data_IF_508189383453
#
_entry.id   IF_508189383453
#
_cell.length_a   1.000
_cell.length_b   1.000
_cell.length_c   1.000
_cell.angle_alpha   90.00
_cell.angle_beta   90.00
_cell.angle_gamma   90.00
#
_symmetry.space_group_name_H-M   'P 1'
#
loop_
_entity.id
_entity.type
_entity.pdbx_description
1 polymer ?
#
# COMPACT_ATOMS: atom_id res chain seq x y z
N UNK A 1 75.50 -36.45 9.92
CA UNK A 1 76.82 -37.40 9.47
C UNK A 1 76.42 -36.15 8.16
N UNK A 2 77.08 -35.88 7.48
CA UNK A 2 77.96 -35.61 6.17
C UNK A 2 76.58 -34.99 5.01
N UNK A 3 77.32 -33.33 5.50
CA UNK A 3 77.96 -32.29 3.99
C UNK A 3 77.26 -32.90 2.61
N UNK A 4 76.76 -32.16 1.50
CA UNK A 4 77.74 -30.72 0.94
C UNK A 4 76.73 -30.05 0.02
N UNK A 5 76.97 -28.94 0.11
CA UNK A 5 76.74 -27.89 -0.74
C UNK A 5 77.78 -28.21 -1.86
N UNK A 6 77.92 -27.35 -3.19
CA UNK A 6 77.38 -25.88 -3.41
C UNK A 6 76.81 -26.30 -5.32
N UNK A 7 76.67 -25.31 -6.20
CA UNK A 7 77.07 -24.90 -7.08
C UNK A 7 76.17 -23.24 -7.75
N UNK A 8 76.48 -22.29 -7.77
CA UNK A 8 76.49 -21.12 -8.83
C UNK A 8 76.46 -21.27 -10.43
N UNK A 9 75.59 -20.62 -10.73
CA UNK A 9 75.78 -20.45 -12.10
C UNK A 9 74.90 -19.39 -12.16
N UNK A 10 75.65 -18.19 -12.35
CA UNK A 10 75.11 -16.86 -12.68
C UNK A 10 74.55 -16.74 -14.40
N UNK A 11 73.92 -15.99 -14.74
CA UNK A 11 73.27 -15.89 -15.71
C UNK A 11 71.96 -14.51 -15.97
N UNK A 12 72.82 -13.50 -16.57
CA UNK A 12 72.45 -12.70 -16.93
C UNK A 12 70.84 -12.27 -17.77
N UNK A 13 70.40 -11.44 -16.58
CA UNK A 13 70.02 -9.57 -17.17
C UNK A 13 68.93 -10.22 -18.47
N UNK A 14 67.73 -9.53 -18.70
CA UNK A 14 67.67 -8.52 -19.42
C UNK A 14 65.99 -8.18 -18.91
N UNK A 15 66.22 -6.89 -18.63
CA UNK A 15 65.04 -6.05 -18.04
C UNK A 15 64.42 -5.41 -19.41
N UNK A 16 63.20 -5.99 -19.42
CA UNK A 16 62.25 -5.22 -20.01
C UNK A 16 61.18 -4.69 -19.29
N UNK A 17 61.29 -3.46 -18.94
CA UNK A 17 60.38 -2.51 -18.61
C UNK A 17 59.28 -2.10 -19.44
N UNK A 18 58.53 -3.61 -19.29
CA UNK A 18 57.02 -3.34 -19.82
C UNK A 18 56.06 -2.28 -19.19
N UNK A 19 56.23 -1.06 -19.91
CA UNK A 19 55.08 0.54 -19.38
C UNK A 19 53.62 -0.57 -19.39
N UNK A 20 53.28 -1.35 -18.46
CA UNK A 20 51.32 -1.42 -18.83
C UNK A 20 50.83 0.18 -17.94
N UNK A 21 50.80 0.93 -19.24
CA UNK A 21 50.04 2.34 -19.28
C UNK A 21 48.14 1.70 -18.67
N UNK A 22 48.08 1.42 -17.05
CA UNK A 22 46.90 1.35 -16.55
C UNK A 22 45.86 2.56 -16.96
N UNK A 23 45.48 2.67 -18.31
CA UNK A 23 44.32 3.71 -18.30
C UNK A 23 43.08 3.37 -17.67
N UNK A 24 43.48 4.17 -16.30
CA UNK A 24 42.07 4.57 -15.49
C UNK A 24 41.07 5.27 -16.36
N UNK A 25 39.73 3.96 -16.99
CA UNK A 25 38.75 4.40 -16.98
C UNK A 25 38.29 5.16 -15.74
N UNK A 26 37.67 6.51 -16.11
CA UNK A 26 37.20 7.33 -14.74
C UNK A 26 35.87 6.66 -14.74
N UNK A 27 35.94 5.89 -13.22
CA UNK A 27 34.27 5.24 -12.77
C UNK A 27 33.00 6.53 -12.97
N UNK A 28 32.40 6.54 -14.12
CA UNK A 28 31.47 7.25 -14.18
C UNK A 28 30.64 6.86 -13.04
N UNK A 29 30.88 8.14 -12.22
CA UNK A 29 30.11 8.43 -11.17
C UNK A 29 28.37 8.46 -11.42
N UNK A 30 27.59 7.06 -11.33
CA UNK A 30 26.44 7.04 -11.65
C UNK A 30 25.84 8.04 -10.61
N UNK A 31 25.73 9.62 -11.30
CA UNK A 31 24.69 10.67 -10.53
C UNK A 31 23.46 10.27 -10.08
N UNK A 32 23.41 8.87 -9.30
CA UNK A 32 22.29 8.87 -8.68
C UNK A 32 21.66 10.21 -8.28
N UNK A 33 21.06 10.37 -9.14
CA UNK A 33 19.69 11.34 -8.98
C UNK A 33 19.09 11.47 -7.71
N UNK A 34 19.16 12.48 -6.43
CA UNK A 34 18.78 12.26 -5.32
C UNK A 34 17.33 11.77 -5.43
N UNK A 35 16.94 10.99 -4.88
CA UNK A 35 15.39 10.92 -4.55
C UNK A 35 14.80 12.53 -4.36
N UNK A 36 14.30 12.88 -5.51
CA UNK A 36 13.23 13.83 -5.40
C UNK A 36 12.18 13.23 -4.23
N UNK A 37 12.20 13.85 -3.03
CA UNK A 37 11.54 13.71 -2.13
C UNK A 37 9.79 14.86 -2.75
N UNK A 38 9.60 14.44 -3.56
CA UNK A 38 8.09 14.69 -3.87
C UNK A 38 7.28 14.04 -3.21
N UNK A 39 6.70 15.07 -1.96
CA UNK A 39 5.85 14.09 -1.14
C UNK A 39 4.91 13.48 -2.05
N UNK A 40 5.27 12.84 -2.36
CA UNK A 40 3.76 11.44 -3.16
C UNK A 40 2.61 11.67 -2.45
N UNK A 41 1.91 11.87 -2.65
CA UNK A 41 0.36 11.17 -2.03
C UNK A 41 0.28 9.68 -2.36
N UNK A 42 -0.07 9.08 -1.55
CA UNK A 42 -0.37 7.77 -2.29
C UNK A 42 -1.13 7.28 -1.16
N UNK A 43 -2.50 6.62 -1.59
CA UNK A 43 -3.91 5.95 -1.33
C UNK A 43 -3.29 4.46 -1.11
N UNK A 44 -3.20 3.77 0.39
CA UNK A 44 -3.17 2.55 0.23
C UNK A 44 -4.30 1.91 0.77
N UNK A 45 -4.38 1.27 0.34
CA UNK A 45 -5.63 -0.51 0.62
C UNK A 45 -4.77 -1.56 1.09
N UNK A 46 -5.39 -2.19 2.25
CA UNK A 46 -5.22 -3.62 1.87
C UNK A 46 -5.56 -4.56 2.77
N UNK A 47 -5.55 -5.47 1.59
CA UNK A 47 -6.06 -6.99 2.01
C UNK A 47 -5.53 -7.98 2.71
N UNK A 48 -6.07 -8.51 3.90
CA UNK A 48 -5.27 -9.95 4.45
C UNK A 48 -6.09 -10.72 4.85
N UNK A 49 -6.06 -12.29 4.43
CA UNK A 49 -7.14 -13.07 5.40
C UNK A 49 -6.10 -14.15 5.88
N UNK A 50 -6.83 -14.38 7.24
CA UNK A 50 -6.22 -15.54 8.08
C UNK A 50 -7.04 -16.71 8.34
N UNK A 51 -6.61 -17.55 8.67
CA UNK A 51 -7.29 -18.79 8.92
C UNK A 51 -6.76 -18.55 10.44
N UNK A 52 -7.83 -18.34 11.68
CA UNK A 52 -7.10 -18.89 13.26
C UNK A 52 -8.32 -20.10 13.83
N UNK A 53 -8.24 -20.16 14.78
CA UNK A 53 -8.78 -21.21 15.70
C UNK A 53 -10.04 -20.82 16.25
N UNK A 54 -10.42 -18.75 16.66
CA UNK A 54 -11.33 -18.38 17.03
C UNK A 54 -11.37 -17.39 16.38
N UNK A 55 -12.43 -16.90 15.36
CA UNK A 55 -12.24 -15.69 14.50
C UNK A 55 -12.81 -14.74 15.49
N UNK A 56 -14.16 -14.87 16.20
CA UNK A 56 -14.70 -14.09 16.69
C UNK A 56 -13.46 -12.82 18.08
N UNK A 57 -12.48 -13.77 18.81
CA UNK A 57 -11.79 -13.59 19.86
C UNK A 57 -10.07 -12.97 19.13
N UNK A 58 -9.96 -13.41 18.06
CA UNK A 58 -9.31 -12.85 17.04
C UNK A 58 -9.72 -11.52 16.64
N UNK A 59 -10.82 -11.46 16.50
CA UNK A 59 -11.69 -10.11 15.53
C UNK A 59 -11.65 -8.95 16.52
N UNK A 60 -12.02 -9.41 17.81
CA UNK A 60 -11.74 -8.27 18.91
C UNK A 60 -10.63 -7.89 19.12
N UNK A 61 -9.14 -8.41 18.63
CA UNK A 61 -8.06 -8.19 19.44
C UNK A 61 -7.66 -7.55 17.66
N UNK A 62 -8.29 -7.51 16.81
CA UNK A 62 -7.90 -6.71 15.69
C UNK A 62 -8.74 -5.80 15.68
N UNK A 63 -9.66 -5.56 16.29
CA UNK A 63 -10.65 -4.44 16.57
C UNK A 63 -9.68 -3.24 17.77
N UNK A 64 -9.51 -3.74 19.15
CA UNK A 64 -8.61 -3.02 19.89
C UNK A 64 -7.09 -2.74 19.26
N UNK A 65 -7.11 -3.51 18.61
CA UNK A 65 -5.63 -2.95 17.88
C UNK A 65 -6.02 -1.38 16.90
N UNK A 66 -7.18 -1.78 16.07
CA UNK A 66 -7.24 -0.59 14.89
C UNK A 66 -7.14 0.67 15.88
N UNK A 67 -8.31 0.75 17.18
CA UNK A 67 -8.46 2.10 18.13
C UNK A 67 -7.29 2.22 18.78
N UNK A 68 -6.15 1.30 19.10
CA UNK A 68 -4.99 1.78 19.64
C UNK A 68 -3.90 2.58 18.96
N UNK A 69 -4.30 2.15 17.75
CA UNK A 69 -3.35 2.79 16.39
C UNK A 69 -3.49 4.08 16.22
N UNK A 70 -4.72 4.30 16.75
CA UNK A 70 -4.97 6.04 16.27
C UNK A 70 -6.41 5.45 15.09
N UNK A 71 -6.57 4.46 14.70
CA UNK A 71 -7.81 4.25 13.29
C UNK A 71 -9.13 4.37 14.18
N UNK A 72 -10.13 3.73 13.25
CA UNK A 72 -11.24 3.58 13.45
C UNK A 72 -11.87 2.28 12.12
N UNK A 73 -13.15 2.02 13.06
CA UNK A 73 -13.72 0.67 12.93
C UNK A 73 -14.67 1.32 11.64
N UNK A 74 -14.98 1.06 10.42
CA UNK A 74 -15.68 1.53 9.39
C UNK A 74 -17.24 0.06 9.62
N UNK A 75 -16.82 -1.01 9.28
CA UNK A 75 -17.52 -2.40 10.01
C UNK A 75 -16.75 -3.64 10.17
N UNK A 76 -17.72 -3.97 11.14
CA UNK A 76 -17.18 -5.65 11.63
C UNK A 76 -18.69 -6.52 11.91
N UNK A 77 -18.16 -7.62 10.73
CA UNK A 77 -19.20 -8.71 10.92
C UNK A 77 -19.10 -10.20 11.31
N UNK A 78 -19.75 -10.80 11.76
CA UNK A 78 -19.93 -11.48 11.77
C UNK A 78 -20.73 -13.07 11.11
N UNK A 79 -20.56 -13.86 10.56
CA UNK A 79 -21.20 -14.57 10.03
C UNK A 79 -21.40 -16.27 10.49
N UNK A 80 -22.51 -16.88 10.50
CA UNK A 80 -22.80 -17.80 11.17
C UNK A 80 -21.91 -19.07 10.95
N UNK A 81 -21.48 -19.33 9.54
CA UNK A 81 -20.26 -19.83 9.70
C UNK A 81 -18.64 -19.91 9.59
N UNK A 82 -18.73 -18.74 11.04
CA UNK A 82 -17.65 -18.93 12.02
C UNK A 82 -16.70 -17.87 10.90
N UNK A 83 -16.90 -17.02 9.85
CA UNK A 83 -15.78 -15.76 9.84
C UNK A 83 -16.58 -14.64 10.13
N UNK A 84 -14.94 -13.67 10.45
CA UNK A 84 -15.19 -12.25 10.51
C UNK A 84 -14.48 -11.74 9.46
N UNK A 85 -15.02 -10.46 9.36
CA UNK A 85 -14.86 -9.91 8.19
C UNK A 85 -14.80 -7.91 8.93
N UNK A 86 -13.49 -7.68 9.22
CA UNK A 86 -13.33 -6.08 9.81
C UNK A 86 -13.04 -5.85 8.44
N UNK A 87 -13.48 -4.15 8.57
CA UNK A 87 -13.18 -3.35 7.73
C UNK A 87 -12.91 -1.91 8.50
N UNK A 88 -11.99 -1.12 8.52
CA UNK A 88 -11.15 -0.35 9.00
C UNK A 88 -9.98 0.75 8.67
N UNK A 89 -10.49 2.42 9.49
CA UNK A 89 -9.16 3.09 8.74
C UNK A 89 -8.32 2.85 9.35
N UNK A 90 -6.68 2.79 9.39
CA UNK A 90 -5.18 3.35 10.19
C UNK A 90 -4.78 3.73 9.64
N UNK A 91 -3.38 4.55 10.26
CA UNK A 91 -2.87 5.54 10.04
C UNK A 91 -1.47 4.55 8.82
N UNK A 92 -1.35 4.85 7.56
CA UNK A 92 -0.89 4.88 6.49
C UNK A 92 0.96 4.46 6.93
N UNK A 93 1.25 4.74 7.58
CA UNK A 93 2.43 4.59 8.20
C UNK A 93 2.85 3.26 9.48
N UNK A 94 1.31 2.69 9.84
CA UNK A 94 1.36 1.80 11.29
C UNK A 94 0.86 0.51 10.05
N UNK A 95 0.35 0.97 9.11
CA UNK A 95 -0.43 -0.37 8.52
C UNK A 95 0.28 -1.70 7.96
N UNK A 96 1.50 -1.13 8.18
CA UNK A 96 2.33 -3.13 7.08
C UNK A 96 2.49 -3.27 9.39
N UNK A 97 2.86 -2.78 9.67
CA UNK A 97 2.76 -3.27 11.46
C UNK A 97 1.29 -4.37 11.95
N UNK A 98 0.84 -3.59 11.19
CA UNK A 98 -0.67 -3.81 11.98
C UNK A 98 -1.04 -5.09 11.25
N UNK A 99 -0.70 -5.24 10.20
CA UNK A 99 -0.74 -6.63 9.05
C UNK A 99 -0.01 -7.74 9.48
N UNK A 100 1.34 -7.75 9.92
CA UNK A 100 2.47 -8.73 10.61
C UNK A 100 1.82 -8.91 11.85
N UNK A 101 1.27 -7.94 12.95
CA UNK A 101 0.78 -8.27 13.95
C UNK A 101 -0.56 -9.16 13.57
N UNK A 102 -1.41 -8.90 12.30
CA UNK A 102 -2.79 -9.81 12.59
C UNK A 102 -2.45 -10.93 11.42
N UNK A 103 -1.11 -11.36 11.27
CA UNK A 103 -0.60 -12.68 10.75
C UNK A 103 -0.08 -13.33 11.68
N UNK A 104 0.42 -12.89 12.73
CA UNK A 104 0.82 -13.73 13.63
C UNK A 104 -0.47 -14.58 14.40
N UNK A 105 -1.77 -14.41 14.09
CA UNK A 105 -2.80 -14.35 15.01
C UNK A 105 -3.15 -16.26 14.51
N UNK A 106 -2.50 -16.13 13.34
CA UNK A 106 -2.88 -17.42 12.97
C UNK A 106 -2.21 -18.18 11.62
N UNK A 107 -2.40 -19.01 10.66
CA UNK A 107 -2.12 -19.00 9.37
C UNK A 107 -2.99 -18.02 8.36
N UNK A 108 -1.82 -16.71 7.66
CA UNK A 108 -1.79 -16.22 6.79
C UNK A 108 -2.28 -16.72 5.35
N UNK A 109 -3.47 -16.89 4.57
CA UNK A 109 -3.67 -17.34 3.33
C UNK A 109 -3.70 -16.16 2.51
N UNK A 110 -4.06 -14.86 1.94
CA UNK A 110 -3.54 -13.47 1.64
C UNK A 110 -3.56 -12.69 1.89
N UNK A 111 -2.03 -11.77 1.55
CA UNK A 111 -1.91 -10.73 1.90
C UNK A 111 -1.66 -9.46 0.37
N UNK A 112 -2.60 -8.80 0.56
CA UNK A 112 -2.78 -7.73 -0.70
C UNK A 112 -2.57 -6.33 -0.30
N UNK A 113 -1.01 -5.38 -0.64
CA UNK A 113 -1.33 -4.21 -0.24
C UNK A 113 -1.25 -3.74 -1.86
N UNK A 114 -2.48 -2.06 -1.60
CA UNK A 114 -2.03 -1.79 -3.23
C UNK A 114 -1.84 -0.05 -3.09
N UNK A 115 -1.07 0.59 -3.75
CA UNK A 115 -0.72 1.82 -3.11
C UNK A 115 -0.94 2.68 -4.61
N UNK A 116 -2.14 3.58 -4.33
CA UNK A 116 -2.36 4.24 -5.81
C UNK A 116 -1.60 6.10 -5.23
N UNK A 117 -1.12 6.31 -6.45
CA UNK A 117 -0.42 7.91 -6.09
C UNK A 117 -1.62 8.63 -7.02
N UNK A 118 -1.82 9.59 -6.13
CA UNK A 118 -3.03 10.44 -6.63
C UNK A 118 -2.57 11.48 -6.40
N UNK A 119 -1.10 11.89 -6.33
CA UNK A 119 -0.37 13.26 -6.27
C UNK A 119 -1.22 14.03 -7.34
N UNK A 120 -0.85 13.62 -8.72
CA UNK A 120 -1.14 14.12 -9.78
C UNK A 120 -3.09 15.16 -9.96
N UNK A 121 -3.88 13.66 -8.90
CA UNK A 121 -5.20 14.42 -8.89
C UNK A 121 -5.23 15.84 -7.96
N UNK A 122 -5.05 15.50 -6.73
CA UNK A 122 -4.42 16.17 -5.90
C UNK A 122 -3.92 17.62 -6.35
N UNK A 123 -3.01 17.89 -7.07
CA UNK A 123 -2.53 19.23 -7.60
C UNK A 123 -3.69 19.87 -8.83
N UNK A 124 -4.09 19.06 -9.75
CA UNK A 124 -5.58 19.40 -10.55
C UNK A 124 -6.44 19.73 -9.89
N UNK A 125 -6.85 19.24 -8.78
CA UNK A 125 -8.14 19.64 -8.19
C UNK A 125 -7.99 21.09 -7.21
N UNK A 126 -6.41 21.33 -6.89
CA UNK A 126 -6.36 22.60 -6.27
C UNK A 126 -6.20 23.66 -7.32
N UNK A 127 -5.31 23.53 -8.74
CA UNK A 127 -5.03 24.36 -9.61
C UNK A 127 -6.74 24.71 -9.28
N UNK A 128 -7.77 23.76 -10.01
CA UNK A 128 -9.28 24.04 -10.50
C UNK A 128 -10.08 24.73 -9.14
N UNK A 129 -9.55 24.40 -8.00
CA UNK A 129 -10.05 25.05 -6.44
C UNK A 129 -9.41 26.60 -6.84
N UNK A 130 -8.04 26.62 -6.79
CA UNK A 130 -7.94 28.24 -6.69
C UNK A 130 -8.32 29.75 -8.28
N UNK A 131 -8.53 28.35 -9.22
CA UNK A 131 -9.26 29.21 -10.00
C UNK A 131 -10.39 29.67 -9.91
N UNK A 132 -11.13 28.71 -9.69
CA UNK A 132 -12.56 28.71 -9.21
C UNK A 132 -13.05 30.18 -8.05
N UNK A 133 -11.78 29.88 -7.43
CA UNK A 133 -11.75 31.13 -6.13
C UNK A 133 -11.61 32.47 -6.47
N UNK A 134 -10.51 32.78 -7.57
CA UNK A 134 -10.19 34.18 -8.72
C UNK A 134 -11.70 33.88 -9.06
N UNK A 135 -12.34 33.33 -9.66
CA UNK A 135 -13.45 33.72 -10.16
C UNK A 135 -14.17 34.14 -9.72
N UNK A 136 -14.81 33.60 -8.58
CA UNK A 136 -15.55 34.19 -7.70
C UNK A 136 -15.33 35.34 -7.27
N UNK A 137 -13.90 35.77 -6.89
CA UNK A 137 -13.58 37.54 -5.83
C UNK A 137 -13.78 38.43 -7.17
N UNK A 138 -13.67 38.13 -8.90
CA UNK A 138 -13.64 38.82 -10.06
C UNK A 138 -15.12 39.13 -10.33
N UNK A 139 -15.99 37.92 -9.76
CA UNK A 139 -17.40 38.03 -10.10
C UNK A 139 -17.96 38.95 -8.76
N UNK A 140 -17.72 39.13 -7.64
CA UNK A 140 -17.94 39.91 -7.00
C UNK A 140 -17.36 40.85 -6.91
N UNK A 141 -16.15 41.47 -7.33
CA UNK A 141 -15.98 42.88 -7.95
C UNK A 141 -17.04 43.53 -8.86
N UNK A 142 -17.35 42.90 -9.93
CA UNK A 142 -18.14 42.99 -10.79
C UNK A 142 -19.31 43.28 -10.44
N UNK A 143 -20.03 42.44 -9.26
CA UNK A 143 -21.58 42.68 -8.59
C UNK A 143 -21.48 43.94 -7.65
N UNK A 144 -20.41 44.74 -7.16
CA UNK A 144 -20.31 45.45 -6.64
C UNK A 144 -20.26 46.93 -7.54
N UNK A 145 -20.46 46.80 -8.63
CA UNK A 145 -20.42 47.54 -10.15
C UNK A 145 -21.65 47.92 -10.88
N UNK A 146 -22.10 46.33 -10.72
CA UNK A 146 -23.46 46.46 -11.54
C UNK A 146 -24.63 47.28 -10.91
N UNK A 147 -25.01 48.13 -12.14
CA UNK A 147 -25.87 49.30 -12.28
C UNK A 147 -27.20 48.93 -12.33
N UNK A 148 -27.88 47.14 -12.45
CA UNK A 148 -29.06 46.94 -13.31
C UNK A 148 -28.96 45.81 -12.18
N UNK A 149 -30.95 45.72 -11.67
CA UNK A 149 -31.00 44.51 -11.33
C UNK A 149 -31.00 43.35 -11.88
N UNK A 150 -31.51 43.10 -12.93
CA UNK A 150 -30.97 41.74 -13.66
C UNK A 150 -29.52 41.67 -14.01
N UNK A 151 -28.55 42.53 -13.73
CA UNK A 151 -27.16 42.15 -14.09
C UNK A 151 -26.76 41.36 -12.47
N UNK A 152 -27.03 42.32 -11.69
CA UNK A 152 -27.46 41.72 -10.22
C UNK A 152 -27.77 40.13 -9.72
N UNK A 153 -29.22 40.00 -10.35
CA UNK A 153 -29.51 38.79 -10.44
C UNK A 153 -28.68 37.45 -11.15
N UNK A 154 -28.00 37.91 -12.16
CA UNK A 154 -27.41 36.86 -13.22
C UNK A 154 -25.96 36.63 -12.62
N UNK A 155 -25.12 37.54 -11.85
CA UNK A 155 -24.33 37.94 -11.15
C UNK A 155 -24.68 36.62 -9.88
N UNK A 156 -25.50 37.22 -9.22
CA UNK A 156 -25.70 36.34 -7.83
C UNK A 156 -25.78 35.06 -8.18
N UNK A 157 -26.61 34.37 -9.31
CA UNK A 157 -26.93 33.14 -9.60
C UNK A 157 -25.06 32.54 -10.15
N UNK A 158 -24.72 33.33 -10.45
CA UNK A 158 -23.12 32.79 -11.08
C UNK A 158 -22.02 32.21 -10.44
N UNK A 159 -22.33 33.29 -9.32
CA UNK A 159 -21.56 33.73 -7.40
C UNK A 159 -21.81 32.29 -6.97
N UNK A 160 -23.51 32.23 -6.84
CA UNK A 160 -24.28 30.51 -5.78
C UNK A 160 -23.36 29.38 -6.82
N UNK A 161 -23.26 29.19 -8.01
CA UNK A 161 -22.98 28.27 -8.66
C UNK A 161 -21.72 28.13 -8.38
N UNK A 162 -20.81 29.20 -8.64
CA UNK A 162 -19.15 28.98 -8.14
C UNK A 162 -18.80 28.18 -7.07
N UNK A 163 -19.66 28.88 -5.88
CA UNK A 163 -19.66 28.64 -4.45
C UNK A 163 -19.49 26.70 -4.55
N UNK A 164 -20.75 26.33 -5.23
CA UNK A 164 -21.06 25.01 -4.92
C UNK A 164 -19.92 24.13 -5.15
N UNK A 165 -19.69 24.55 -6.82
CA UNK A 165 -18.19 24.03 -7.06
C UNK A 165 -16.54 24.17 -6.46
N UNK A 166 -16.81 25.47 -5.45
CA UNK A 166 -15.68 25.34 -4.72
C UNK A 166 -15.90 24.61 -3.21
N UNK A 167 -17.01 24.09 -3.07
CA UNK A 167 -17.42 23.41 -1.88
C UNK A 167 -17.22 22.10 -2.16
N UNK A 168 -17.70 21.53 -3.22
CA UNK A 168 -17.41 20.37 -4.21
C UNK A 168 -15.88 19.91 -3.61
N UNK A 169 -14.95 21.08 -4.87
CA UNK A 169 -13.54 20.82 -4.79
C UNK A 169 -13.07 20.26 -3.59
N UNK A 170 -13.11 21.61 -2.45
CA UNK A 170 -12.60 21.41 -1.18
C UNK A 170 -13.15 19.83 -0.45
N UNK A 171 -14.01 19.11 -0.58
CA UNK A 171 -14.17 18.43 0.05
C UNK A 171 -13.71 16.79 -0.83
N UNK A 172 -13.51 17.06 -2.09
CA UNK A 172 -12.85 15.97 -3.16
C UNK A 172 -11.23 15.77 -2.31
N UNK A 173 -10.63 17.52 -2.25
CA UNK A 173 -9.31 17.29 -1.68
C UNK A 173 -9.20 17.16 -0.10
N UNK A 174 -10.01 17.55 0.40
CA UNK A 174 -10.26 16.83 1.71
C UNK A 174 -10.13 15.09 1.95
N UNK A 175 -11.43 14.73 1.25
CA UNK A 175 -11.13 13.30 0.98
C UNK A 175 -9.89 12.86 0.69
N UNK A 176 -9.52 13.25 -0.28
CA UNK A 176 -7.92 12.54 -0.73
C UNK A 176 -6.88 12.31 0.13
N UNK A 177 -6.86 13.80 0.82
CA UNK A 177 -6.10 14.10 2.22
C UNK A 177 -6.30 12.71 3.43
N UNK A 178 -7.50 13.02 3.52
CA UNK A 178 -8.03 11.73 4.76
C UNK A 178 -7.36 10.15 3.96
N UNK A 179 -7.72 10.11 2.84
CA UNK A 179 -7.45 8.60 2.22
C UNK A 179 -6.13 8.53 2.50
N UNK A 180 -4.96 9.64 1.92
CA UNK A 180 -3.37 9.46 2.13
C UNK A 180 -2.99 9.49 3.48
N UNK A 181 -3.88 9.45 4.61
CA UNK A 181 -2.95 10.17 5.76
C UNK A 181 -3.72 8.70 6.34
N UNK A 182 -5.47 7.90 6.28
CA UNK A 182 -5.65 7.06 6.90
C UNK A 182 -6.19 5.68 5.34
N UNK A 183 -4.87 4.58 5.73
CA UNK A 183 -5.33 3.69 4.45
C UNK A 183 -6.02 2.39 5.30
N UNK A 184 -6.86 1.87 4.09
CA UNK A 184 -7.91 1.02 4.33
C UNK A 184 -7.60 -0.17 4.46
N UNK A 185 -7.63 -0.64 5.68
CA UNK A 185 -7.57 -2.11 6.01
C UNK A 185 -8.72 -3.31 5.90
N UNK A 186 -8.78 -3.89 5.24
CA UNK A 186 -9.66 -5.19 5.16
C UNK A 186 -9.03 -6.79 5.61
N UNK A 187 -9.57 -6.70 7.05
CA UNK A 187 -9.44 -8.19 7.68
C UNK A 187 -10.15 -9.42 7.46
N UNK A 188 -10.44 -10.48 6.79
CA UNK A 188 -11.17 -11.59 7.12
C UNK A 188 -10.79 -12.49 7.62
N UNK A 189 -11.29 -13.42 8.78
CA UNK A 189 -10.88 -14.49 9.88
C UNK A 189 -11.85 -15.34 9.44
N UNK A 190 -10.91 -16.56 9.19
CA UNK A 190 -12.02 -17.62 8.55
C UNK A 190 -11.20 -18.87 9.95
N UNK A 191 -12.31 -19.67 10.15
CA UNK A 191 -11.95 -20.49 11.17
C UNK A 191 -11.08 -21.56 10.68
N UNK A 192 -10.46 -22.55 11.00
CA UNK A 192 -9.50 -23.53 10.58
C UNK A 192 -10.77 -24.34 10.56
N UNK A 193 -10.77 -25.10 9.59
CA UNK A 193 -11.70 -26.23 9.43
C UNK A 193 -10.80 -27.78 9.98
N UNK A 194 -11.26 -28.53 11.03
CA UNK A 194 -10.63 -29.86 11.05
C UNK A 194 -11.47 -30.57 10.41
N UNK A 195 -10.87 -31.20 9.75
CA UNK A 195 -11.76 -32.66 8.86
C UNK A 195 -11.25 -33.56 10.39
N UNK A 196 -12.60 -34.03 10.48
CA UNK A 196 -13.02 -34.95 11.56
C UNK A 196 -12.50 -35.97 11.30
N UNK A 197 -11.49 -37.06 12.30
CA UNK A 197 -11.45 -38.01 11.56
C UNK A 197 -12.26 -39.10 11.15
N UNK A 198 -13.63 -39.29 10.89
CA UNK A 198 -14.69 -40.08 9.79
C UNK A 198 -14.40 -39.53 8.75
N UNK A 199 -14.13 -38.07 8.23
CA UNK A 199 -14.06 -37.67 6.83
C UNK A 199 -12.77 -38.55 6.26
N UNK A 200 -11.63 -38.81 6.94
CA UNK A 200 -10.93 -39.63 6.75
C UNK A 200 -10.87 -41.04 6.38
N UNK A 201 -11.78 -41.63 7.20
CA UNK A 201 -12.29 -42.73 7.00
C UNK A 201 -13.27 -43.28 5.99
N UNK A 202 -14.13 -42.29 6.03
CA UNK A 202 -15.25 -42.44 4.20
C UNK A 202 -14.16 -42.01 3.03
N UNK A 203 -13.09 -41.38 3.23
CA UNK A 203 -12.53 -41.63 1.81
C UNK A 203 -11.47 -42.89 1.57
N UNK A 204 -11.25 -43.53 2.75
CA UNK A 204 -10.50 -44.87 2.50
C UNK A 204 -11.43 -46.07 2.32
N UNK A 205 -12.54 -45.73 2.80
CA UNK A 205 -13.60 -46.88 2.86
C UNK A 205 -14.29 -47.03 1.08
N UNK A 206 -14.39 -45.82 0.53
CA UNK A 206 -14.78 -45.42 -0.77
C UNK A 206 -14.15 -46.09 -1.73
N UNK A 207 -12.68 -46.01 -1.58
CA UNK A 207 -11.41 -46.41 -1.98
C UNK A 207 -11.37 -47.81 -2.36
N UNK A 208 -11.62 -48.65 -1.43
CA UNK A 208 -11.80 -50.25 -0.78
C UNK A 208 -12.10 -50.59 -1.27
N UNK A 209 -14.09 -50.33 -1.30
CA UNK A 209 -15.14 -50.13 -1.89
C UNK A 209 -15.13 -50.47 -3.41
N UNK A 210 -14.46 -49.28 -4.13
CA UNK A 210 -14.81 -49.24 -5.73
C UNK A 210 -13.26 -49.60 -6.13
N UNK A 211 -12.46 -50.61 -5.45
CA UNK A 211 -11.54 -51.50 -5.98
C UNK A 211 -12.22 -52.69 -6.24
N UNK A 212 -12.79 -53.22 -4.69
CA UNK A 212 -13.39 -54.53 -5.07
C UNK A 212 -14.36 -55.07 -6.31
N UNK A 213 -14.86 -53.80 -6.68
CA UNK A 213 -16.01 -53.76 -7.52
C UNK A 213 -15.46 -53.94 -9.21
N UNK A 214 -14.29 -53.86 -8.97
CA UNK A 214 -13.32 -54.21 -10.79
C UNK A 214 -12.54 -55.50 -10.90
N UNK A 215 -12.99 -56.50 -10.07
CA UNK A 215 -12.65 -57.48 -10.64
C UNK A 215 -14.27 -58.40 -10.58
N UNK A 216 -13.96 -58.38 -12.17
CA UNK A 216 -14.91 -59.04 -13.29
C UNK A 216 -14.61 -58.70 -14.72
#
# INVERSE_FOLDING_TARGET
MSRSTPLLVAGAALLLVGCSVHRMVPATESLASPPSTIDRMTVRTAEQQVVVDSPLVAGRRVERMIHETGGYLEQSSASKDGKVRITGRVPAAQLDSIMDVVAGLGSEKRRTTTGTDVTDQYTDLEARLKSNIALRDRLQQLLARAATLDQVLTLEHQIARIQTDIDGLQAHLDQLKSQATLASLSVSLDRKRVLGPLAVVGHSVAWAVGKLFIIH
#
